data_IF_999980715712
#
_entry.id   IF_999980715712
#
_cell.length_a   1.000
_cell.length_b   1.000
_cell.length_c   1.000
_cell.angle_alpha   90.00
_cell.angle_beta   90.00
_cell.angle_gamma   90.00
#
_symmetry.space_group_name_H-M   'P 1'
#
loop_
_entity.id
_entity.type
_entity.pdbx_description
1 polymer ?
#
# COMPACT_ATOMS: atom_id res chain seq x y z
N UNK A 1 -5.67 12.30 -8.59
CA UNK A 1 -5.90 11.51 -10.06
C UNK A 1 -4.20 11.08 -10.61
N UNK A 2 -4.52 9.48 -10.60
CA UNK A 2 -3.32 8.75 -11.08
C UNK A 2 -3.73 8.47 -12.86
N UNK A 3 -2.53 8.59 -13.42
CA UNK A 3 -2.08 8.47 -14.73
C UNK A 3 -1.26 7.27 -15.19
N UNK A 4 -1.54 6.30 -16.21
CA UNK A 4 -0.53 6.12 -16.67
C UNK A 4 -0.52 5.84 -18.15
N UNK A 5 0.59 6.17 -18.85
CA UNK A 5 0.43 6.04 -20.18
C UNK A 5 1.72 5.19 -21.02
N UNK A 6 1.18 4.16 -21.43
CA UNK A 6 2.34 3.72 -22.19
C UNK A 6 3.07 2.58 -21.29
N UNK A 7 3.11 2.08 -20.39
CA UNK A 7 3.83 1.88 -19.14
C UNK A 7 4.14 0.25 -19.30
N UNK A 8 5.88 0.53 -19.54
CA UNK A 8 6.37 -0.86 -20.18
C UNK A 8 7.57 -1.18 -19.04
N UNK A 9 7.45 -2.22 -18.81
CA UNK A 9 8.62 -2.83 -17.95
C UNK A 9 9.32 -4.31 -18.34
N UNK A 10 10.73 -4.03 -18.62
CA UNK A 10 11.41 -5.15 -19.15
C UNK A 10 12.54 -5.22 -18.70
N UNK A 11 12.88 -6.70 -18.16
CA UNK A 11 13.93 -7.17 -17.66
C UNK A 11 15.08 -8.13 -18.46
N UNK A 12 16.36 -8.21 -17.86
CA UNK A 12 17.01 -9.12 -19.21
C UNK A 12 16.56 -10.54 -18.47
N UNK A 13 16.88 -11.27 -19.06
CA UNK A 13 16.74 -12.67 -18.45
C UNK A 13 18.33 -13.76 -19.29
N UNK A 14 18.32 -14.70 -18.87
CA UNK A 14 19.72 -15.94 -19.77
C UNK A 14 18.97 -15.87 -20.68
N UNK A 15 17.70 -16.11 -21.36
CA UNK A 15 17.09 -16.39 -22.45
C UNK A 15 16.74 -15.23 -23.23
N UNK A 16 17.14 -14.16 -22.79
CA UNK A 16 16.79 -12.70 -23.54
C UNK A 16 15.56 -11.68 -22.79
N UNK A 17 15.01 -10.64 -23.30
CA UNK A 17 14.55 -9.72 -22.63
C UNK A 17 13.11 -10.45 -22.37
N UNK A 18 12.29 -9.83 -21.46
CA UNK A 18 11.14 -10.08 -20.82
C UNK A 18 10.48 -9.19 -20.60
N UNK A 19 9.63 -9.13 -20.75
CA UNK A 19 8.42 -7.78 -20.89
C UNK A 19 7.67 -8.44 -19.35
N UNK A 20 7.48 -8.05 -18.60
CA UNK A 20 6.32 -7.79 -17.64
C UNK A 20 5.56 -7.10 -17.31
N UNK A 21 5.28 -5.56 -17.82
CA UNK A 21 4.07 -4.68 -18.57
C UNK A 21 4.73 -4.36 -19.65
N UNK A 22 3.28 -4.68 -20.41
CA UNK A 22 3.82 -4.01 -22.11
C UNK A 22 2.64 -3.04 -22.30
N UNK A 23 3.20 -1.81 -22.73
CA UNK A 23 2.36 -0.40 -23.10
C UNK A 23 0.76 -0.76 -22.37
N UNK A 24 1.14 -1.07 -21.13
CA UNK A 24 -0.18 -0.54 -19.75
C UNK A 24 -0.93 0.80 -20.00
N UNK A 25 -1.97 1.66 -20.01
CA UNK A 25 -2.15 2.90 -20.21
C UNK A 25 -3.50 2.38 -19.33
N UNK A 26 -4.04 3.36 -18.39
CA UNK A 26 -5.39 3.51 -17.62
C UNK A 26 -4.96 5.11 -16.95
N UNK A 27 -6.51 5.47 -16.29
CA UNK A 27 -6.24 6.22 -15.23
C UNK A 27 -7.58 5.95 -14.59
N UNK A 28 -7.00 6.31 -13.42
CA UNK A 28 -7.77 6.45 -11.92
C UNK A 28 -8.07 7.74 -11.37
N UNK A 29 -9.44 8.10 -11.87
CA UNK A 29 -9.81 9.85 -11.46
C UNK A 29 -10.13 9.65 -9.88
N UNK A 30 -10.10 10.65 -8.89
CA UNK A 30 -10.29 10.66 -7.15
C UNK A 30 -11.02 10.49 -6.82
N UNK A 31 -10.98 9.79 -5.80
CA UNK A 31 -12.01 9.14 -5.45
C UNK A 31 -13.09 8.00 -5.59
N UNK A 32 -11.90 6.84 -7.06
CA UNK A 32 -11.83 5.95 -7.24
C UNK A 32 -11.40 4.70 -6.69
N UNK A 33 -12.27 3.57 -6.61
CA UNK A 33 -11.65 2.18 -6.45
C UNK A 33 -10.99 1.73 -7.52
N UNK A 34 -9.81 0.99 -7.90
CA UNK A 34 -9.47 0.71 -8.63
C UNK A 34 -8.95 -0.83 -8.55
N UNK A 35 -9.82 -2.06 -9.39
CA UNK A 35 -9.06 -3.38 -8.71
C UNK A 35 -8.33 -3.93 -10.24
N UNK A 36 -6.71 -4.40 -10.12
CA UNK A 36 -6.08 -5.27 -10.92
C UNK A 36 -6.35 -6.20 -10.52
N UNK A 37 -7.12 -7.21 -11.86
CA UNK A 37 -7.34 -8.70 -11.80
C UNK A 37 -6.48 -9.16 -13.33
N UNK A 38 -6.19 -10.46 -13.00
CA UNK A 38 -5.47 -11.47 -13.89
C UNK A 38 -4.75 -12.61 -13.00
N UNK A 39 -4.10 -13.53 -13.39
CA UNK A 39 -3.75 -14.70 -13.28
C UNK A 39 -2.45 -14.81 -12.49
N UNK A 40 -1.87 -15.43 -11.90
CA UNK A 40 -0.32 -15.55 -11.35
C UNK A 40 0.51 -15.10 -12.08
N UNK A 41 1.74 -14.26 -12.21
CA UNK A 41 2.26 -13.69 -12.52
C UNK A 41 2.41 -13.14 -13.98
N UNK A 42 1.49 -12.20 -13.81
CA UNK A 42 1.05 -11.60 -15.24
C UNK A 42 1.49 -9.99 -14.80
N UNK A 43 2.39 -10.31 -14.00
CA UNK A 43 2.39 -8.82 -13.58
C UNK A 43 1.96 -7.51 -12.75
N UNK A 44 0.57 -7.79 -12.11
CA UNK A 44 -0.33 -7.57 -11.22
C UNK A 44 1.26 -6.71 -10.34
N UNK A 45 1.77 -7.13 -9.48
CA UNK A 45 2.82 -6.75 -7.74
C UNK A 45 3.53 -5.85 -9.13
N UNK A 46 4.06 -6.15 -10.22
CA UNK A 46 5.03 -5.44 -10.48
C UNK A 46 4.50 -3.94 -11.18
N UNK A 47 3.23 -3.75 -11.83
CA UNK A 47 2.40 -2.78 -12.18
C UNK A 47 2.16 -2.20 -10.63
N UNK A 48 1.90 -2.50 -9.36
CA UNK A 48 1.59 -1.61 -8.10
C UNK A 48 3.18 -1.05 -7.59
N UNK A 49 4.16 -1.84 -8.01
CA UNK A 49 5.50 -1.73 -7.93
C UNK A 49 5.72 -0.38 -8.19
N UNK A 50 5.50 -0.89 -9.41
CA UNK A 50 5.86 0.89 -10.56
C UNK A 50 4.95 1.74 -10.69
N UNK A 51 4.06 1.39 -9.86
CA UNK A 51 2.64 3.10 -9.42
C UNK A 51 3.67 3.84 -8.39
N UNK A 52 3.94 2.89 -7.06
CA UNK A 52 4.77 3.10 -6.01
C UNK A 52 6.02 3.68 -5.99
N UNK A 53 6.32 3.82 -7.26
CA UNK A 53 7.93 4.49 -7.72
C UNK A 53 9.01 3.08 -7.20
N UNK A 54 8.55 1.70 -6.26
CA UNK A 54 9.75 0.92 -5.78
C UNK A 54 10.48 0.57 -6.86
N UNK A 55 10.17 0.19 -8.43
CA UNK A 55 10.58 -0.17 -9.68
C UNK A 55 10.69 1.18 -10.52
N UNK A 56 11.39 1.31 -11.24
CA UNK A 56 11.30 1.93 -12.42
C UNK A 56 11.37 1.33 -13.63
N UNK A 57 9.65 2.00 -14.39
CA UNK A 57 9.51 1.50 -15.77
C UNK A 57 10.63 1.75 -17.13
N UNK A 58 10.53 1.14 -17.76
CA UNK A 58 11.74 1.07 -19.19
C UNK A 58 11.02 1.76 -19.97
N UNK A 59 9.33 2.24 -19.94
CA UNK A 59 8.80 3.16 -20.50
C UNK A 59 7.51 3.47 -20.60
N UNK A 60 7.16 4.79 -21.01
CA UNK A 60 6.32 5.11 -21.04
C UNK A 60 6.07 6.47 -19.54
N UNK A 61 4.74 6.34 -18.82
CA UNK A 61 4.96 7.96 -17.80
C UNK A 61 3.74 7.65 -16.90
N UNK A 62 3.91 7.85 -15.48
CA UNK A 62 3.08 7.80 -14.56
C UNK A 62 3.04 9.48 -14.37
N UNK A 63 1.76 9.96 -14.21
CA UNK A 63 1.54 11.37 -14.07
C UNK A 63 0.40 11.41 -12.22
N UNK A 64 1.01 11.74 -11.20
CA UNK A 64 0.06 12.13 -10.27
C UNK A 64 -0.36 13.88 -10.45
N UNK A 65 -1.69 13.59 -10.50
CA UNK A 65 -2.42 15.12 -10.43
C UNK A 65 -1.69 16.14 -11.37
N UNK A 66 -1.32 15.61 -12.58
CA UNK A 66 -1.07 16.50 -13.82
C UNK A 66 0.69 16.14 -13.80
N UNK A 67 0.92 16.12 -12.53
CA UNK A 67 2.61 16.07 -12.20
C UNK A 67 3.52 14.89 -12.82
N UNK A 68 4.50 15.00 -14.00
CA UNK A 68 4.81 13.79 -14.29
C UNK A 68 6.02 13.33 -12.93
N UNK A 69 5.80 11.75 -12.59
CA UNK A 69 6.21 11.10 -11.25
C UNK A 69 7.43 11.11 -11.66
N UNK A 70 8.13 10.93 -12.88
CA UNK A 70 9.83 11.04 -12.94
C UNK A 70 10.75 12.22 -12.90
N UNK A 71 9.69 13.48 -12.55
CA UNK A 71 10.39 14.87 -12.34
C UNK A 71 10.05 14.88 -10.63
N UNK A 72 8.78 14.40 -10.16
CA UNK A 72 8.90 14.64 -9.08
C UNK A 72 7.79 13.63 -8.39
N UNK A 73 8.37 13.09 -7.26
CA UNK A 73 8.02 11.71 -6.79
C UNK A 73 6.88 12.06 -5.46
N UNK A 74 6.62 10.97 -5.58
CA UNK A 74 4.97 10.89 -4.23
C UNK A 74 5.64 11.77 -3.05
N UNK A 75 5.28 12.80 -2.02
CA UNK A 75 5.65 13.05 -0.68
C UNK A 75 5.42 11.54 0.06
N UNK A 76 6.07 11.33 1.06
CA UNK A 76 5.71 10.10 2.09
C UNK A 76 4.43 9.87 2.45
N UNK A 77 3.70 10.66 2.75
CA UNK A 77 2.66 10.81 3.50
C UNK A 77 1.56 10.72 2.64
N UNK A 78 1.59 10.98 1.10
CA UNK A 78 0.74 10.97 0.06
C UNK A 78 0.47 9.41 -0.70
N UNK A 79 1.27 8.65 -0.34
CA UNK A 79 1.03 6.88 -0.76
C UNK A 79 0.92 5.95 0.02
N UNK A 80 0.07 5.28 0.71
CA UNK A 80 -0.14 3.98 1.03
C UNK A 80 0.75 2.86 -0.03
N UNK A 81 1.30 2.01 0.66
CA UNK A 81 1.54 0.71 -0.34
C UNK A 81 1.71 -0.40 0.92
N UNK A 82 0.13 -1.39 0.73
CA UNK A 82 -0.05 -2.60 1.15
C UNK A 82 0.52 -3.85 0.81
N UNK A 83 1.99 -4.43 0.75
CA UNK A 83 2.47 -5.50 0.15
C UNK A 83 1.69 -6.43 0.55
N UNK A 84 1.93 -7.52 -0.37
CA UNK A 84 1.32 -9.05 0.19
C UNK A 84 1.50 -9.56 1.45
N UNK A 85 2.94 -9.59 1.72
CA UNK A 85 3.61 -10.01 3.38
C UNK A 85 3.87 -9.07 4.15
N UNK A 86 3.23 -8.88 4.91
CA UNK A 86 3.59 -8.30 6.21
C UNK A 86 4.90 -7.59 6.31
N UNK A 87 4.99 -6.65 6.51
CA UNK A 87 6.51 -5.70 6.93
C UNK A 87 6.58 -5.39 8.47
N UNK A 88 5.35 -5.60 9.12
CA UNK A 88 5.52 -4.96 10.80
C UNK A 88 6.62 -6.07 11.27
N UNK A 89 7.54 -5.60 12.15
CA UNK A 89 8.13 -5.84 13.35
C UNK A 89 7.64 -6.99 14.66
N UNK A 90 7.88 -8.45 14.50
CA UNK A 90 7.19 -9.32 15.37
C UNK A 90 7.39 -8.98 16.37
N UNK A 91 8.20 -8.68 17.18
CA UNK A 91 8.84 -8.53 18.35
C UNK A 91 8.45 -7.03 19.04
N UNK A 92 7.68 -6.21 18.34
CA UNK A 92 6.98 -4.96 18.59
C UNK A 92 5.61 -4.89 19.21
N UNK A 93 5.03 -4.07 19.72
CA UNK A 93 3.65 -4.22 19.72
C UNK A 93 3.14 -3.79 18.33
N UNK A 94 1.45 -3.90 18.27
CA UNK A 94 0.68 -3.39 17.30
C UNK A 94 0.73 -1.77 17.50
N UNK A 95 0.53 -1.24 18.97
CA UNK A 95 1.38 0.33 18.83
C UNK A 95 2.07 1.11 18.19
N UNK A 96 3.42 -0.03 18.95
CA UNK A 96 4.82 0.40 18.51
C UNK A 96 5.52 0.02 17.05
N UNK A 97 4.46 -0.66 16.04
CA UNK A 97 4.65 -0.65 14.53
C UNK A 97 4.04 0.53 14.08
N UNK A 98 2.69 0.81 14.47
CA UNK A 98 2.13 1.79 13.85
C UNK A 98 2.60 3.53 13.99
N UNK A 99 3.06 3.37 15.54
CA UNK A 99 3.39 4.66 15.70
C UNK A 99 4.89 4.50 14.95
N UNK A 100 6.09 4.01 14.67
CA UNK A 100 6.91 4.03 13.88
C UNK A 100 6.68 4.39 12.29
N UNK A 101 5.71 3.71 11.91
CA UNK A 101 5.21 3.92 10.44
C UNK A 101 4.76 5.28 10.28
N UNK A 102 4.07 5.67 11.43
CA UNK A 102 4.35 7.40 11.60
C UNK A 102 5.10 8.25 11.53
N UNK A 103 6.13 7.74 12.61
CA UNK A 103 7.12 9.09 12.35
C UNK A 103 8.06 9.07 11.22
N UNK A 104 8.06 7.83 10.62
CA UNK A 104 8.97 7.76 9.35
C UNK A 104 8.32 8.71 8.14
N UNK A 105 7.30 8.45 8.04
CA UNK A 105 6.35 8.97 6.88
C UNK A 105 5.78 10.31 6.89
N UNK A 106 5.52 10.98 8.19
CA UNK A 106 4.88 12.24 8.70
C UNK A 106 5.25 13.16 9.74
N UNK A 107 5.26 14.29 9.70
CA UNK A 107 5.57 15.31 10.20
C UNK A 107 4.52 15.71 11.35
N UNK A 108 4.69 15.44 11.97
CA UNK A 108 3.46 15.87 13.13
C UNK A 108 4.14 17.17 14.20
N UNK A 109 2.85 18.18 14.33
CA UNK A 109 3.84 19.40 14.79
C UNK A 109 3.31 19.50 16.51
N UNK A 110 2.77 18.49 17.54
CA UNK A 110 2.83 17.86 18.58
C UNK A 110 3.13 16.19 18.63
N UNK A 111 2.87 15.81 20.05
CA UNK A 111 2.55 14.28 20.27
C UNK A 111 0.96 14.09 20.33
N UNK A 112 0.23 15.15 20.68
CA UNK A 112 -0.80 14.50 20.19
C UNK A 112 -1.81 14.59 18.98
N UNK A 113 -1.00 15.24 17.92
CA UNK A 113 -1.78 15.09 16.22
C UNK A 113 -0.97 13.85 16.18
N UNK A 114 0.25 13.59 16.70
CA UNK A 114 1.12 12.03 16.41
C UNK A 114 0.17 10.76 17.01
N UNK A 115 -0.22 10.57 18.15
CA UNK A 115 -1.40 9.47 19.15
C UNK A 115 -2.41 9.92 18.54
N UNK A 116 -3.69 11.24 18.16
CA UNK A 116 -4.60 11.01 17.37
C UNK A 116 -4.45 10.36 15.84
N UNK A 117 -3.42 10.81 15.17
CA UNK A 117 -3.45 9.90 14.14
C UNK A 117 -3.06 8.28 14.11
N UNK A 118 -2.54 8.06 15.23
CA UNK A 118 -2.14 6.50 15.52
C UNK A 118 -3.74 5.72 16.14
N UNK A 119 -4.49 6.31 16.93
CA UNK A 119 -5.57 6.40 17.00
C UNK A 119 -6.55 6.09 16.42
N UNK A 120 -6.90 6.88 15.90
CA UNK A 120 -7.96 6.77 14.16
C UNK A 120 -7.28 6.02 13.52
N UNK A 121 -6.11 5.80 13.08
CA UNK A 121 -5.81 4.03 12.13
C UNK A 121 -5.59 3.02 13.05
N UNK A 122 -5.94 2.77 14.49
CA UNK A 122 -6.02 1.53 15.10
C UNK A 122 -7.67 1.81 14.77
N UNK A 123 -8.55 2.52 15.07
CA UNK A 123 -9.92 2.65 15.21
C UNK A 123 -10.43 2.21 14.15
N UNK A 124 -10.09 2.92 12.81
CA UNK A 124 -10.82 2.51 11.33
C UNK A 124 -10.02 0.95 10.90
N UNK A 125 -8.82 0.60 11.12
CA UNK A 125 -8.52 -0.60 11.15
C UNK A 125 -9.06 -1.72 12.39
N UNK A 126 -9.87 -1.52 13.16
CA UNK A 126 -10.52 -2.55 13.92
C UNK A 126 -8.82 -2.84 15.04
N UNK A 127 -8.39 -2.39 15.46
CA UNK A 127 -7.07 -2.57 15.86
C UNK A 127 -6.63 -2.07 17.71
N UNK A 128 -7.82 -1.21 17.85
CA UNK A 128 -7.85 -0.03 19.28
C UNK A 128 -7.96 -1.32 20.49
N UNK A 129 -8.64 -2.36 20.65
CA UNK A 129 -8.22 -3.24 21.65
C UNK A 129 -7.23 -4.46 21.79
N UNK A 130 -6.38 -4.22 21.24
CA UNK A 130 -5.31 -4.67 20.70
C UNK A 130 -3.68 -4.45 20.87
N UNK A 131 -3.54 -3.57 21.25
CA UNK A 131 -2.80 -2.33 20.88
C UNK A 131 -1.28 -2.77 21.69
N UNK A 132 -1.77 -3.88 23.15
CA UNK A 132 -0.20 -3.40 23.64
C UNK A 132 0.04 -5.06 22.85
N UNK A 133 -0.69 -5.78 22.61
CA UNK A 133 0.40 -7.13 21.57
C UNK A 133 1.10 -6.99 20.78
N UNK A 134 1.74 -7.98 21.21
CA UNK A 134 3.31 -8.80 20.19
C UNK A 134 2.77 -9.09 18.90
N UNK A 135 3.19 -8.28 17.78
CA UNK A 135 2.86 -8.87 16.66
C UNK A 135 2.72 -10.24 16.26
N UNK A 136 4.31 -10.95 16.70
CA UNK A 136 4.43 -12.51 16.39
C UNK A 136 3.00 -13.54 16.89
N UNK A 137 1.81 -13.15 17.63
CA UNK A 137 1.27 -13.58 18.41
C UNK A 137 -0.43 -13.45 17.36
N UNK A 138 -0.24 -12.39 16.24
CA UNK A 138 -1.44 -11.62 15.98
C UNK A 138 -1.90 -13.13 15.35
N UNK A 139 -3.22 -13.11 14.89
CA UNK A 139 -3.62 -14.00 13.69
C UNK A 139 -3.55 -13.23 11.91
N UNK A 140 -3.26 -14.15 11.32
CA UNK A 140 -3.23 -13.49 9.74
C UNK A 140 -3.92 -12.82 9.29
N UNK A 141 -5.04 -11.96 10.15
CA UNK A 141 -5.85 -11.02 9.47
C UNK A 141 -5.94 -9.70 10.34
N UNK A 142 -5.63 -10.16 11.98
CA UNK A 142 -4.66 -9.20 12.60
C UNK A 142 -3.61 -8.65 11.78
N UNK A 143 -2.86 -9.20 11.47
CA UNK A 143 -1.53 -8.90 10.34
C UNK A 143 -1.85 -7.69 9.51
N UNK A 144 -2.74 -8.29 8.44
CA UNK A 144 -3.16 -7.76 7.31
C UNK A 144 -3.81 -6.65 8.27
N UNK A 145 -4.77 -5.99 8.77
CA UNK A 145 -5.66 -4.95 9.79
C UNK A 145 -4.02 -4.07 10.43
N UNK A 146 -2.98 -4.81 10.70
CA UNK A 146 -1.99 -4.28 11.11
C UNK A 146 -1.16 -3.46 10.02
N UNK A 147 -1.26 -3.77 8.81
CA UNK A 147 -0.18 -3.75 7.36
C UNK A 147 -1.10 -2.55 7.31
N UNK A 148 -2.68 -2.74 7.29
CA UNK A 148 -3.78 -1.34 6.72
C UNK A 148 -3.48 -0.11 7.75
N UNK A 149 -3.35 -0.30 8.88
CA UNK A 149 -3.10 0.65 9.83
C UNK A 149 -1.68 1.55 10.04
N UNK A 150 -1.28 0.75 9.63
CA UNK A 150 0.49 1.46 9.52
C UNK A 150 0.72 2.25 8.14
N UNK A 151 -0.19 1.86 7.30
CA UNK A 151 -0.19 2.40 5.49
C UNK A 151 -1.00 3.96 5.79
N UNK A 152 -2.57 3.36 6.70
CA UNK A 152 -3.17 4.43 6.81
C UNK A 152 -3.01 5.76 7.64
N UNK A 153 -2.26 5.63 8.70
CA UNK A 153 -1.70 6.36 9.69
C UNK A 153 -1.46 7.56 9.39
N UNK A 154 -0.74 7.36 7.84
CA UNK A 154 -0.48 9.15 7.33
C UNK A 154 -1.37 9.27 6.69
N UNK A 155 -2.23 9.39 6.51
CA UNK A 155 -3.83 9.60 5.80
C UNK A 155 -3.67 9.48 4.46
N UNK A 156 -3.06 8.34 3.62
CA UNK A 156 -2.78 9.03 2.04
C UNK A 156 -3.81 8.55 1.04
N UNK A 157 -2.96 10.07 0.35
CA UNK A 157 -4.27 10.54 -0.71
C UNK A 157 -3.83 8.66 -2.09
N UNK A 158 -3.12 8.23 -1.90
CA UNK A 158 -3.74 7.44 -2.99
C UNK A 158 -2.96 5.82 -2.20
N UNK A 159 -4.22 4.79 -2.06
CA UNK A 159 -3.58 3.23 -1.01
C UNK A 159 -3.60 2.34 -2.39
N UNK A 160 -2.54 1.65 -2.53
CA UNK A 160 -1.75 0.43 -3.07
C UNK A 160 -1.73 -0.86 -2.29
N UNK A 161 -2.92 -1.79 -2.86
CA UNK A 161 -2.81 -3.14 -1.94
C UNK A 161 -2.43 -3.96 -2.59
N UNK A 162 -1.35 -5.00 -2.40
CA UNK A 162 -1.00 -6.27 -3.30
C UNK A 162 -1.75 -7.17 -2.76
N UNK A 163 -2.58 -7.93 -3.50
CA UNK A 163 -3.26 -9.28 -2.67
C UNK A 163 -3.79 -9.29 -0.95
N UNK A 164 -4.01 -8.03 -0.76
CA UNK A 164 -4.55 -7.82 0.86
C UNK A 164 -4.99 -8.83 1.44
N UNK A 165 -6.01 -9.77 0.94
CA UNK A 165 -7.35 -9.99 1.43
C UNK A 165 -6.34 -11.97 1.20
N UNK A 166 -5.62 -12.36 0.37
CA UNK A 166 -4.81 -13.30 -0.03
C UNK A 166 -4.88 -14.54 1.45
N UNK A 167 -5.05 -15.44 1.01
CA UNK A 167 -5.21 -16.47 2.14
C UNK A 167 -5.75 -16.12 3.63
N UNK A 168 -6.49 -15.12 3.74
CA UNK A 168 -7.78 -15.20 4.57
C UNK A 168 -8.89 -16.09 4.70
N UNK A 169 -9.37 -16.35 5.88
CA UNK A 169 -10.86 -16.49 6.14
C UNK A 169 -11.78 -15.88 5.22
N UNK A 170 -13.24 -16.29 4.81
CA UNK A 170 -13.89 -15.20 3.77
C UNK A 170 -14.23 -14.39 4.73
N UNK A 171 -14.63 -14.29 6.07
CA UNK A 171 -15.01 -13.76 6.71
C UNK A 171 -13.97 -12.04 7.21
N UNK A 172 -12.73 -12.43 7.21
CA UNK A 172 -11.77 -11.36 7.44
C UNK A 172 -11.22 -10.87 6.24
N UNK A 173 -11.62 -11.64 5.10
CA UNK A 173 -11.25 -11.14 3.37
C UNK A 173 -12.33 -10.02 3.57
N UNK A 174 -13.73 -10.37 3.74
CA UNK A 174 -15.17 -9.17 3.57
C UNK A 174 -14.67 -7.85 4.74
N UNK A 175 -14.35 -8.76 5.78
CA UNK A 175 -14.17 -7.26 6.84
C UNK A 175 -13.55 -6.27 6.13
N UNK A 176 -11.73 -6.68 5.50
CA UNK A 176 -10.65 -6.05 4.96
C UNK A 176 -11.35 -5.23 3.61
N UNK A 177 -11.99 -6.24 3.07
CA UNK A 177 -12.96 -5.26 1.82
C UNK A 177 -13.65 -4.15 1.99
N UNK A 178 -14.55 -4.74 2.97
CA UNK A 178 -15.44 -3.48 3.27
C UNK A 178 -14.55 -1.93 3.72
N UNK A 179 -13.79 -2.47 4.66
CA UNK A 179 -12.82 -1.41 5.05
C UNK A 179 -12.50 -0.45 4.25
N UNK A 180 -11.33 -0.83 3.10
CA UNK A 180 -10.90 -0.02 1.73
C UNK A 180 -12.11 0.52 0.94
N UNK A 181 -13.60 0.28 1.60
CA UNK A 181 -14.82 1.07 0.39
C UNK A 181 -15.63 2.12 1.18
N UNK A 182 -14.98 2.04 2.29
CA UNK A 182 -15.47 3.51 3.15
C UNK A 182 -14.41 4.40 2.83
#
# INVERSE_FOLDING_TARGET
>A
MLQADGITYEIETPDGPLKLLDNVSFNVPRGHFMAVVGPSGCGKTTLLKAIAGMIAETGGRFFWNGHDLAEEDFEPSEIGFVPQFSIAYDQLSVDENVESAARLRCRFNSVDDLDDSIDNALEVTGMEGITDRDVKILSGGQKRRLALAMELVSNPRLLICDEVTSGLDPRSEHDIVFLLHE
#
